data_IF_039943747974
#
_entry.id   IF_039943747974
#
_cell.length_a   1.000
_cell.length_b   1.000
_cell.length_c   1.000
_cell.angle_alpha   90.00
_cell.angle_beta   90.00
_cell.angle_gamma   90.00
#
_symmetry.space_group_name_H-M   'P 1'
#
loop_
_entity.id
_entity.type
_entity.pdbx_description
1 polymer ?
#
# COMPACT_ATOMS: atom_id res chain seq x y z
N UNK A 1 10.61 -4.16 -15.30
CA UNK A 1 10.15 -4.29 -13.77
C UNK A 1 10.24 -2.48 -13.52
N UNK A 2 11.22 -2.21 -13.36
CA UNK A 2 11.54 -1.53 -12.22
C UNK A 2 11.01 0.32 -12.52
N UNK A 3 11.44 0.57 -13.93
CA UNK A 3 10.29 1.71 -14.30
C UNK A 3 8.86 1.61 -14.40
N UNK A 4 8.03 0.61 -14.29
CA UNK A 4 7.07 0.24 -14.56
C UNK A 4 6.42 0.47 -12.91
N UNK A 5 7.04 -0.18 -11.90
CA UNK A 5 6.73 -0.09 -10.59
C UNK A 5 7.51 1.48 -10.13
N UNK A 6 8.10 1.94 -10.36
CA UNK A 6 8.42 3.75 -10.10
C UNK A 6 7.17 4.57 -10.45
N UNK A 7 6.66 4.27 -11.60
CA UNK A 7 5.59 5.31 -12.22
C UNK A 7 4.08 4.31 -11.50
N UNK A 8 4.12 3.19 -11.08
CA UNK A 8 2.40 3.00 -10.64
C UNK A 8 2.77 3.61 -8.90
N UNK A 9 4.05 3.10 -8.17
CA UNK A 9 4.35 3.63 -6.94
C UNK A 9 3.98 5.20 -6.75
N UNK A 10 4.52 6.26 -7.70
CA UNK A 10 4.13 7.57 -7.80
C UNK A 10 3.02 7.59 -7.74
N UNK A 11 2.11 7.17 -8.64
CA UNK A 11 0.73 7.44 -8.91
C UNK A 11 -0.29 7.04 -7.30
N UNK A 12 0.41 6.07 -6.88
CA UNK A 12 -0.34 5.63 -5.87
C UNK A 12 0.23 6.51 -4.73
N UNK A 13 1.13 7.09 -4.36
CA UNK A 13 1.50 7.69 -3.37
C UNK A 13 1.02 9.11 -3.47
N UNK A 14 0.74 9.51 -4.66
CA UNK A 14 0.50 10.72 -4.85
C UNK A 14 -1.37 10.89 -4.92
N UNK A 15 -1.97 9.46 -5.13
CA UNK A 15 -3.57 9.40 -4.89
C UNK A 15 -3.61 9.51 -3.31
N UNK A 16 -2.80 9.05 -2.64
CA UNK A 16 -2.62 8.76 -1.39
C UNK A 16 -2.38 10.36 -0.61
N UNK A 17 -1.98 11.34 -1.12
CA UNK A 17 -1.57 11.97 -0.82
C UNK A 17 -2.51 13.26 -0.92
N UNK A 18 -3.28 12.81 -1.89
CA UNK A 18 -4.66 13.22 -2.64
C UNK A 18 -5.43 13.25 -1.19
N UNK A 19 -6.04 11.95 -0.82
CA UNK A 19 -7.10 11.31 -0.19
C UNK A 19 -6.63 11.87 1.48
N UNK A 20 -5.41 11.94 1.63
CA UNK A 20 -5.51 12.88 2.94
C UNK A 20 -5.50 14.45 2.84
N UNK A 21 -5.22 14.71 1.93
CA UNK A 21 -5.53 16.35 1.37
C UNK A 21 -6.84 16.60 1.79
N UNK A 22 -7.67 16.16 1.21
CA UNK A 22 -8.89 15.99 0.56
C UNK A 22 -9.74 15.86 2.06
N UNK A 23 -9.45 14.79 2.89
CA UNK A 23 -9.56 14.84 4.42
C UNK A 23 -9.53 15.84 5.32
N UNK A 24 -8.51 16.46 5.02
CA UNK A 24 -8.36 17.72 5.98
C UNK A 24 -9.05 18.52 5.32
N UNK A 25 -9.85 18.69 4.61
CA UNK A 25 -10.93 19.47 4.01
C UNK A 25 -12.49 19.46 3.98
N UNK A 26 -12.24 18.37 4.40
CA UNK A 26 -13.77 18.46 4.66
C UNK A 26 -14.67 18.93 5.92
N UNK A 27 -14.12 19.99 6.79
CA UNK A 27 -14.50 20.77 8.01
C UNK A 27 -15.27 19.89 8.98
N UNK A 28 -16.21 20.09 9.76
CA UNK A 28 -16.99 20.13 10.63
C UNK A 28 -18.20 18.47 10.14
N UNK A 29 -17.98 17.22 10.13
CA UNK A 29 -18.68 16.45 9.58
C UNK A 29 -20.77 17.02 9.69
N UNK A 30 -20.30 17.16 11.39
CA UNK A 30 -21.91 17.48 12.34
C UNK A 30 -22.37 19.08 11.98
N UNK A 31 -21.74 19.64 11.09
CA UNK A 31 -22.78 20.65 10.63
C UNK A 31 -23.73 21.06 9.69
N UNK A 32 -25.01 21.24 10.29
CA UNK A 32 -26.41 20.98 10.28
C UNK A 32 -26.72 19.65 10.37
N UNK A 33 -26.34 19.00 11.78
CA UNK A 33 -26.61 17.73 12.30
C UNK A 33 -26.30 16.79 11.08
N UNK A 34 -25.05 17.17 10.18
CA UNK A 34 -24.70 16.20 9.14
C UNK A 34 -25.76 15.74 7.84
N UNK A 35 -25.89 17.26 7.54
CA UNK A 35 -27.31 17.46 6.78
C UNK A 35 -26.74 18.62 5.93
N UNK A 36 -25.90 19.07 5.89
CA UNK A 36 -24.83 20.34 4.94
C UNK A 36 -24.79 19.21 3.52
N UNK A 37 -25.30 19.70 2.52
CA UNK A 37 -24.87 19.38 1.40
C UNK A 37 -23.79 19.12 0.87
N UNK A 38 -22.71 20.59 1.11
CA UNK A 38 -21.16 21.00 0.86
C UNK A 38 -20.41 19.70 1.15
N UNK A 39 -20.70 19.81 2.66
CA UNK A 39 -19.83 19.14 3.82
C UNK A 39 -19.96 17.42 3.21
N UNK A 40 -21.02 17.00 2.86
CA UNK A 40 -21.41 15.69 2.48
C UNK A 40 -20.81 14.84 1.08
N UNK A 41 -20.79 16.32 0.22
CA UNK A 41 -20.34 15.73 -0.96
C UNK A 41 -18.75 16.00 -0.82
N UNK A 42 -18.23 16.74 0.38
CA UNK A 42 -16.49 16.20 0.04
C UNK A 42 -16.34 15.18 0.98
N UNK A 43 -17.13 14.52 1.66
CA UNK A 43 -17.09 13.26 2.47
C UNK A 43 -17.09 12.35 1.40
N UNK A 44 -18.30 12.02 0.50
CA UNK A 44 -18.22 11.46 -0.60
C UNK A 44 -17.17 11.57 -1.27
N UNK A 45 -16.91 12.45 -1.62
CA UNK A 45 -15.35 12.66 -2.55
C UNK A 45 -14.17 11.53 -2.13
N UNK A 46 -13.88 12.30 -0.66
CA UNK A 46 -12.72 12.13 -0.39
C UNK A 46 -13.09 10.47 0.13
N UNK A 47 -13.86 9.58 0.59
CA UNK A 47 -14.25 8.31 -0.08
C UNK A 47 -13.96 7.85 -0.96
N UNK A 48 -14.23 8.15 -2.37
CA UNK A 48 -13.82 7.34 -3.75
C UNK A 48 -12.57 7.63 -3.95
N UNK A 49 -11.99 8.96 -3.70
CA UNK A 49 -10.29 9.01 -3.88
C UNK A 49 -9.51 8.28 -2.96
N UNK A 50 -9.93 7.75 -1.72
CA UNK A 50 -9.24 7.24 -0.45
C UNK A 50 -9.70 5.61 -1.08
N UNK A 51 -10.80 5.04 -1.75
CA UNK A 51 -11.03 3.87 -2.22
C UNK A 51 -10.30 3.49 -3.11
N UNK A 52 -10.30 4.59 -4.06
CA UNK A 52 -9.15 4.32 -5.15
C UNK A 52 -7.41 4.21 -5.03
N UNK A 53 -7.11 5.07 -3.61
CA UNK A 53 -5.88 5.29 -3.47
C UNK A 53 -5.49 3.63 -2.66
N UNK A 54 -6.28 3.10 -2.31
CA UNK A 54 -6.79 1.69 -1.28
C UNK A 54 -6.48 0.74 -2.24
N UNK A 55 -6.92 0.70 -3.81
CA UNK A 55 -7.00 -0.29 -4.14
C UNK A 55 -5.91 0.09 -5.33
N UNK A 56 -5.47 1.44 -5.59
CA UNK A 56 -3.74 1.31 -6.00
C UNK A 56 -2.80 1.25 -5.13
N UNK A 57 -2.81 1.19 -4.10
CA UNK A 57 -1.72 0.92 -3.28
C UNK A 57 -1.47 -0.73 -3.16
N UNK A 58 -2.78 -1.64 -2.54
CA UNK A 58 -3.35 -2.64 -2.82
C UNK A 58 -2.38 -3.53 -4.86
N UNK A 59 -2.90 -2.60 -5.42
CA UNK A 59 -2.48 -3.01 -6.72
C UNK A 59 -0.92 -3.02 -6.73
N UNK A 60 -0.24 -2.36 -6.55
CA UNK A 60 1.00 -2.12 -6.19
C UNK A 60 1.79 -2.89 -5.68
N UNK A 61 1.54 -3.42 -4.55
CA UNK A 61 1.77 -4.37 -3.67
C UNK A 61 1.72 -5.75 -4.63
N UNK A 62 0.44 -5.81 -4.96
CA UNK A 62 0.06 -7.22 -5.31
C UNK A 62 1.14 -7.71 -6.64
N UNK A 63 1.08 -6.45 -7.57
CA UNK A 63 2.03 -6.69 -8.81
C UNK A 63 3.60 -7.24 -8.26
N UNK A 64 3.95 -6.56 -7.46
CA UNK A 64 5.57 -7.07 -6.44
C UNK A 64 5.35 -8.21 -5.97
N UNK A 65 4.32 -8.95 -5.32
CA UNK A 65 4.28 -9.97 -4.42
C UNK A 65 4.41 -11.41 -5.89
N UNK A 66 3.65 -10.91 -6.74
CA UNK A 66 3.25 -11.65 -8.12
C UNK A 66 5.14 -11.98 -9.31
N UNK A 67 5.64 -10.35 -9.00
CA UNK A 67 6.76 -10.43 -9.36
C UNK A 67 7.56 -11.23 -8.66
N UNK A 68 8.04 -11.03 -7.67
CA UNK A 68 8.66 -11.89 -6.97
C UNK A 68 8.74 -13.51 -6.97
N UNK A 69 7.24 -14.10 -6.99
CA UNK A 69 7.01 -15.22 -6.80
C UNK A 69 7.13 -15.89 -8.21
N UNK A 70 6.56 -15.08 -9.33
CA UNK A 70 6.94 -15.79 -10.44
C UNK A 70 8.56 -15.89 -11.33
N UNK A 71 9.71 -14.66 -10.92
CA UNK A 71 10.57 -14.73 -10.68
C UNK A 71 11.09 -15.49 -10.18
N UNK A 72 11.16 -16.04 -8.80
CA UNK A 72 11.78 -16.72 -7.95
C UNK A 72 11.53 -18.43 -8.72
N UNK A 73 10.31 -18.76 -8.74
CA UNK A 73 10.33 -20.34 -9.32
C UNK A 73 10.93 -20.44 -10.78
N UNK A 74 10.74 -19.18 -11.32
CA UNK A 74 11.44 -19.09 -13.09
C UNK A 74 13.02 -18.99 -12.73
N UNK A 75 13.74 -18.78 -11.79
CA UNK A 75 15.36 -18.72 -11.31
C UNK A 75 15.60 -20.41 -10.56
N UNK A 76 14.65 -20.79 -9.92
CA UNK A 76 14.63 -22.11 -9.54
C UNK A 76 14.83 -23.41 -10.39
N UNK A 77 13.62 -23.51 -11.44
CA UNK A 77 13.45 -24.64 -12.33
C UNK A 77 14.54 -23.94 -13.42
N UNK A 78 14.99 -22.84 -13.77
CA UNK A 78 16.00 -22.89 -14.64
C UNK A 78 17.39 -23.24 -14.29
N UNK A 79 17.46 -22.82 -13.27
CA UNK A 79 18.65 -23.22 -12.29
C UNK A 79 19.33 -24.71 -11.93
N UNK A 80 17.83 -25.56 -12.04
CA UNK A 80 17.94 -27.32 -11.95
C UNK A 80 17.99 -27.60 -13.39
N UNK A 81 17.17 -27.29 -14.73
CA UNK A 81 17.43 -27.40 -16.15
C UNK A 81 18.65 -27.37 -16.43
N UNK A 82 19.60 -26.11 -16.18
CA UNK A 82 20.82 -25.73 -16.62
C UNK A 82 22.79 -26.18 -15.75
N UNK A 83 21.67 -27.13 -14.65
CA UNK A 83 22.65 -27.09 -13.52
C UNK A 83 23.99 -25.73 -12.69
N UNK A 84 22.67 -24.28 -12.71
CA UNK A 84 23.53 -23.55 -12.68
C UNK A 84 23.99 -23.09 -10.85
N UNK A 85 24.71 -23.01 -10.66
CA UNK A 85 25.19 -22.71 -9.23
C UNK A 85 24.16 -22.24 -8.47
N UNK A 86 23.69 -22.82 -7.17
CA UNK A 86 23.02 -22.71 -6.11
C UNK A 86 23.03 -21.07 -5.83
N UNK A 87 24.03 -20.42 -5.72
CA UNK A 87 24.10 -18.85 -5.32
C UNK A 87 22.97 -18.11 -6.11
N UNK A 88 22.40 -18.24 -6.87
CA UNK A 88 21.66 -17.95 -8.07
C UNK A 88 20.33 -17.79 -7.39
N UNK A 89 19.66 -19.21 -7.09
CA UNK A 89 18.64 -19.33 -6.29
C UNK A 89 18.48 -19.00 -4.81
N UNK A 90 19.47 -18.87 -4.29
CA UNK A 90 19.89 -18.45 -2.78
C UNK A 90 20.02 -16.80 -2.69
N UNK A 91 20.37 -16.62 -3.45
CA UNK A 91 20.42 -14.85 -3.64
C UNK A 91 19.16 -14.18 -4.10
N UNK A 92 17.88 -14.88 -4.96
CA UNK A 92 16.77 -14.73 -5.00
C UNK A 92 15.66 -14.88 -3.84
N UNK A 93 15.84 -16.08 -3.61
CA UNK A 93 15.26 -16.08 -2.73
C UNK A 93 15.70 -15.32 -1.30
N UNK A 94 16.79 -15.05 -0.79
CA UNK A 94 16.88 -13.69 0.04
C UNK A 94 16.28 -12.20 -0.40
N UNK A 95 15.92 -11.94 -1.38
CA UNK A 95 15.50 -10.82 -2.06
C UNK A 95 13.51 -10.82 -2.02
N UNK A 96 13.41 -12.30 -1.91
CA UNK A 96 12.26 -12.69 -2.03
C UNK A 96 11.19 -12.90 -0.76
N UNK A 97 12.11 -13.50 0.12
CA UNK A 97 11.77 -13.22 1.71
C UNK A 97 11.99 -11.90 2.58
N UNK A 98 12.90 -10.92 1.78
CA UNK A 98 12.99 -10.07 2.31
C UNK A 98 12.09 -8.59 2.27
N UNK A 99 11.29 -9.42 0.97
CA UNK A 99 10.26 -8.09 0.60
C UNK A 99 8.60 -8.49 1.02
N UNK A 100 8.64 -9.69 1.31
CA UNK A 100 7.20 -9.77 1.31
C UNK A 100 6.81 -9.79 2.77
N UNK A 101 7.37 -9.48 3.99
CA UNK A 101 6.93 -9.04 5.23
C UNK A 101 6.50 -7.64 4.82
N UNK A 102 7.28 -6.32 4.09
CA UNK A 102 6.91 -5.30 3.70
C UNK A 102 5.82 -5.37 3.24
N UNK A 103 5.04 -6.28 2.46
CA UNK A 103 3.96 -5.81 1.14
C UNK A 103 2.62 -6.70 2.39
N UNK A 104 2.88 -7.32 2.96
CA UNK A 104 1.79 -7.75 3.96
C UNK A 104 1.52 -6.55 4.81
N UNK A 105 2.25 -6.06 5.20
CA UNK A 105 2.09 -5.51 6.51
C UNK A 105 1.87 -3.93 5.79
N UNK A 106 2.37 -3.69 4.78
CA UNK A 106 1.72 -2.34 4.05
C UNK A 106 -0.13 -2.72 3.31
N UNK A 107 -0.69 -4.15 2.71
CA UNK A 107 -1.75 -4.26 3.36
C UNK A 107 -2.37 -4.20 4.24
N UNK A 108 -2.35 -4.86 5.53
CA UNK A 108 -2.43 -4.99 6.60
C UNK A 108 -3.27 -2.65 7.11
N UNK A 109 -2.03 -2.36 6.77
CA UNK A 109 -2.03 -1.09 7.16
C UNK A 109 -3.32 -0.58 6.22
N UNK A 110 -3.02 -0.40 5.49
CA UNK A 110 -4.44 0.08 4.19
C UNK A 110 -5.81 -0.70 4.35
N UNK A 111 -5.68 -1.67 4.63
CA UNK A 111 -6.96 -2.32 5.27
C UNK A 111 -7.38 -1.42 6.08
N UNK A 112 -6.52 -1.09 7.28
CA UNK A 112 -6.75 -0.80 8.96
C UNK A 112 -7.40 0.30 8.63
N UNK A 113 -6.80 1.36 7.48
CA UNK A 113 -7.15 2.68 7.54
C UNK A 113 -8.44 2.42 7.09
N UNK A 114 -8.52 1.90 5.71
CA UNK A 114 -9.89 1.78 5.20
C UNK A 114 -11.27 1.68 6.43
N UNK A 115 -10.89 0.56 7.20
CA UNK A 115 -11.71 0.45 8.52
C UNK A 115 -12.17 1.63 8.89
N UNK A 116 -10.84 2.25 9.87
CA UNK A 116 -10.89 3.53 10.65
C UNK A 116 -11.35 4.89 9.86
N UNK A 117 -11.60 4.56 8.44
CA UNK A 117 -12.08 5.21 7.97
C UNK A 117 -13.96 5.25 7.55
N UNK A 118 -14.23 4.33 7.89
CA UNK A 118 -15.52 3.75 7.60
C UNK A 118 -16.06 3.71 9.35
N UNK A 119 -15.34 3.80 10.54
CA UNK A 119 -15.62 4.02 11.99
C UNK A 119 -15.88 5.84 11.75
N UNK A 120 -14.74 6.53 11.10
CA UNK A 120 -14.79 8.00 11.61
C UNK A 120 -16.02 7.93 10.20
N UNK A 121 -16.75 7.65 9.78
CA UNK A 121 -17.62 7.82 9.03
C UNK A 121 -19.17 8.34 9.92
N UNK A 122 -19.85 10.12 9.69
CA UNK A 122 -20.84 10.24 10.51
C UNK A 122 -22.00 9.51 10.48
N UNK A 123 -22.03 8.52 9.44
CA UNK A 123 -23.59 8.04 9.44
C UNK A 123 -23.14 6.47 10.01
N UNK A 124 -21.72 6.16 10.40
CA UNK A 124 -21.39 4.66 11.47
C UNK A 124 -22.68 4.89 12.56
N UNK A 125 -22.70 3.72 13.42
CA UNK A 125 -22.79 3.42 14.31
C UNK A 125 -22.09 3.04 15.23
N UNK A 126 -20.33 2.49 14.66
CA UNK A 126 -19.40 2.11 15.62
C UNK A 126 -18.70 3.48 15.55
N UNK A 127 -18.11 2.93 16.84
CA UNK A 127 -17.23 4.20 17.52
C UNK A 127 -16.06 3.37 18.27
N UNK A 128 -14.89 4.08 18.31
CA UNK A 128 -13.67 2.95 18.95
C UNK A 128 -13.33 4.55 19.95
N UNK A 129 -14.03 5.17 20.52
CA UNK A 129 -13.80 6.47 21.03
C UNK A 129 -13.73 5.82 22.50
N UNK A 130 -14.93 4.80 22.84
CA UNK A 130 -14.93 4.46 24.38
C UNK A 130 -14.24 3.65 24.45
N UNK A 131 -13.46 2.70 23.78
CA UNK A 131 -12.39 1.51 23.62
C UNK A 131 -10.97 2.66 23.91
N UNK A 132 -10.80 3.43 23.02
CA UNK A 132 -9.29 4.27 22.92
C UNK A 132 -9.00 5.22 22.99
N UNK A 133 -9.95 6.06 23.82
CA UNK A 133 -10.14 7.45 24.73
C UNK A 133 -9.71 8.57 23.57
N UNK A 134 -9.75 8.01 22.17
CA UNK A 134 -8.91 9.30 21.10
C UNK A 134 -10.58 9.35 20.17
N UNK A 135 -10.86 10.32 19.70
CA UNK A 135 -12.01 10.80 18.44
C UNK A 135 -11.64 9.70 17.55
N UNK A 136 -12.60 9.19 16.40
CA UNK A 136 -12.49 8.38 15.63
C UNK A 136 -11.94 8.89 13.97
N UNK A 137 -11.85 10.15 14.32
CA UNK A 137 -11.78 10.88 13.62
C UNK A 137 -9.93 11.32 13.56
N UNK A 138 -9.36 11.40 14.30
CA UNK A 138 -8.39 11.52 14.77
C UNK A 138 -7.31 9.95 14.74
N UNK A 139 -8.38 8.89 14.99
CA UNK A 139 -7.88 7.82 14.87
C UNK A 139 -7.26 7.59 13.29
N UNK A 140 -8.65 7.58 12.40
CA UNK A 140 -7.91 7.49 10.94
C UNK A 140 -7.19 8.36 10.68
N UNK A 141 -7.24 9.74 10.73
CA UNK A 141 -6.39 10.65 10.36
C UNK A 141 -4.51 10.32 10.80
N UNK A 142 -4.45 9.26 11.74
CA UNK A 142 -3.20 9.04 12.79
C UNK A 142 -3.03 7.70 11.57
N UNK A 143 -3.64 7.13 11.53
CA UNK A 143 -3.85 5.73 10.54
C UNK A 143 -3.58 6.06 8.99
N UNK A 144 -3.65 6.53 8.61
CA UNK A 144 -3.78 7.12 7.28
C UNK A 144 -2.16 7.84 7.23
N UNK A 145 -1.79 8.73 8.07
CA UNK A 145 0.12 8.72 8.05
C UNK A 145 0.61 8.28 7.69
N UNK A 146 0.32 7.24 8.97
CA UNK A 146 1.02 6.16 8.91
C UNK A 146 1.10 5.27 8.26
N UNK A 147 0.13 4.65 7.33
CA UNK A 147 0.01 3.78 6.41
C UNK A 147 0.58 4.78 5.35
N UNK A 148 0.72 5.79 4.88
CA UNK A 148 1.22 6.72 3.77
C UNK A 148 2.84 6.65 3.60
N UNK A 149 3.08 6.84 5.20
CA UNK A 149 4.80 6.74 5.91
C UNK A 149 5.28 5.17 5.47
N UNK A 150 4.75 4.23 6.03
CA UNK A 150 5.11 2.94 5.63
C UNK A 150 4.93 2.52 4.26
N UNK A 151 3.94 2.78 3.55
CA UNK A 151 3.75 2.37 2.19
C UNK A 151 4.93 3.29 1.21
N UNK A 152 5.25 4.65 1.42
CA UNK A 152 6.30 5.18 1.11
C UNK A 152 7.96 4.34 1.42
N UNK A 153 7.84 3.92 2.85
CA UNK A 153 9.51 3.30 3.20
C UNK A 153 9.12 1.91 2.52
N UNK A 154 8.47 1.40 2.43
CA UNK A 154 8.32 -0.15 1.71
C UNK A 154 8.63 0.20 0.09
N UNK A 155 7.70 0.94 -0.38
CA UNK A 155 8.22 1.24 -2.01
C UNK A 155 9.59 1.66 -2.19
N UNK A 156 10.39 1.90 -0.98
CA UNK A 156 11.53 2.90 -1.55
C UNK A 156 12.59 1.23 -1.66
N UNK A 157 11.92 0.38 -0.34
CA UNK A 157 12.89 -0.63 -0.03
C UNK A 157 12.89 -1.61 -1.26
N UNK A 158 11.51 -2.11 -1.42
CA UNK A 158 10.96 -2.54 -3.16
C UNK A 158 12.04 -2.08 -4.41
N UNK A 159 11.97 -0.63 -4.66
CA UNK A 159 12.51 0.00 -5.85
C UNK A 159 14.14 -0.47 -5.89
N UNK A 160 14.94 -1.03 -4.96
CA UNK A 160 16.27 -1.32 -4.48
C UNK A 160 16.31 -2.99 -4.82
N UNK A 161 15.05 -3.46 -4.51
CA UNK A 161 14.87 -5.37 -4.39
C UNK A 161 14.70 -5.35 -5.78
N UNK A 162 13.67 -4.94 -6.44
CA UNK A 162 13.66 -4.87 -8.11
C UNK A 162 14.88 -5.17 -8.45
N UNK A 163 16.10 -3.88 -8.06
CA UNK A 163 17.12 -3.49 -9.37
C UNK A 163 17.71 -5.03 -9.07
N UNK A 164 18.06 -5.39 -7.15
CA UNK A 164 19.02 -6.67 -7.25
C UNK A 164 18.57 -7.85 -7.90
N UNK A 165 17.01 -7.74 -7.95
CA UNK A 165 16.69 -9.30 -8.83
C UNK A 165 16.41 -9.05 -10.29
N UNK A 166 16.78 -8.16 -10.79
CA UNK A 166 17.49 -7.91 -12.02
C UNK A 166 18.92 -8.15 -12.55
N UNK A 167 19.76 -7.96 -11.77
CA UNK A 167 20.68 -8.24 -12.10
C UNK A 167 21.23 -9.91 -11.66
N UNK A 168 19.89 -10.95 -10.89
CA UNK A 168 19.97 -12.08 -10.47
C UNK A 168 19.68 -12.81 -11.95
N UNK A 169 18.47 -11.97 -12.44
CA UNK A 169 17.99 -12.76 -13.96
C UNK A 169 18.54 -11.90 -15.00
N UNK A 170 19.28 -11.20 -15.11
CA UNK A 170 20.49 -11.22 -16.60
C UNK A 170 21.73 -11.96 -16.35
N UNK A 171 22.17 -12.13 -14.85
CA UNK A 171 23.05 -13.35 -14.48
C UNK A 171 22.87 -14.50 -14.54
N UNK A 172 21.56 -14.75 -14.75
CA UNK A 172 21.07 -16.45 -14.94
C UNK A 172 20.53 -16.31 -16.41
N UNK A 173 20.79 -15.37 -17.47
CA UNK A 173 20.60 -15.31 -19.04
C UNK A 173 21.65 -15.31 -19.52
N UNK A 174 22.67 -14.65 -19.03
CA UNK A 174 24.18 -14.09 -19.50
C UNK A 174 24.72 -16.32 -19.78
#
# INVERSE_FOLDING_TARGET
MKRIFLTLAILANVTMLAALVMGLQIGDPMTLGGRDPDVNRWIGNHILVGLFALTSVTMVHALLFTYFMGTGRWIEETAAAYKLPPQFHNANQKLKYGILPGIMFTFLMALGTGCCGAVADPATAASLTSWTGVSDSVLHFAMAIATWCVNLLVNFTQYFRIAGNSTIVEAVLA
#
